data_IF_908579980013
#
_entry.id   IF_908579980013
#
_cell.length_a   1.000
_cell.length_b   1.000
_cell.length_c   1.000
_cell.angle_alpha   90.00
_cell.angle_beta   90.00
_cell.angle_gamma   90.00
#
_symmetry.space_group_name_H-M   'P 1'
#
loop_
_entity.id
_entity.type
_entity.pdbx_description
1 polymer ?
#
# COMPACT_ATOMS: atom_id res chain seq x y z
N UNK A 1 26.17 -21.38 16.46
CA UNK A 1 24.79 -21.96 15.58
C UNK A 1 24.54 -20.90 14.92
N UNK A 2 24.75 -21.57 13.55
CA UNK A 2 24.20 -20.94 12.39
C UNK A 2 22.58 -21.35 12.25
N UNK A 3 21.77 -20.30 12.73
CA UNK A 3 20.50 -20.55 12.39
C UNK A 3 20.48 -20.76 10.49
N UNK A 4 19.49 -21.48 10.24
CA UNK A 4 19.38 -21.64 8.87
C UNK A 4 18.49 -19.75 8.60
N UNK A 5 19.18 -19.12 7.71
CA UNK A 5 18.48 -17.60 7.32
C UNK A 5 17.21 -17.93 6.25
N UNK A 6 16.00 -17.72 7.35
CA UNK A 6 14.49 -18.21 6.97
C UNK A 6 14.58 -17.03 5.68
N UNK A 7 14.44 -17.23 4.06
CA UNK A 7 14.59 -16.62 3.59
C UNK A 7 13.11 -15.62 3.55
N UNK A 8 13.80 -14.22 2.93
CA UNK A 8 12.64 -13.11 3.50
C UNK A 8 11.68 -12.95 2.46
N UNK A 9 10.43 -13.11 2.84
CA UNK A 9 9.39 -13.09 2.45
C UNK A 9 8.84 -11.75 1.68
N UNK A 10 8.42 -11.24 0.46
CA UNK A 10 8.04 -10.04 -0.22
C UNK A 10 7.06 -10.28 -1.21
N UNK A 11 6.33 -9.43 -0.53
CA UNK A 11 5.07 -9.17 -1.51
C UNK A 11 4.88 -7.58 -2.50
N UNK A 12 4.77 -7.37 -3.79
CA UNK A 12 5.19 -6.15 -4.36
C UNK A 12 3.57 -5.10 -3.42
N UNK A 13 4.08 -4.04 -3.86
CA UNK A 13 2.67 -3.07 -3.19
C UNK A 13 2.35 -2.65 -4.65
N UNK A 14 0.77 -2.51 -3.94
CA UNK A 14 -0.37 -2.19 -4.75
C UNK A 14 -0.78 -0.86 -4.87
N UNK A 15 -0.60 -0.25 -6.43
CA UNK A 15 -1.22 1.21 -6.51
C UNK A 15 -2.15 1.29 -7.37
N UNK A 16 -3.10 1.96 -6.28
CA UNK A 16 -4.54 2.33 -6.83
C UNK A 16 -4.70 4.21 -7.31
N UNK A 17 -4.84 4.06 -8.20
CA UNK A 17 -4.90 5.82 -8.58
C UNK A 17 -6.80 6.14 -8.46
N UNK A 18 -6.65 6.89 -7.62
CA UNK A 18 -8.05 7.63 -7.58
C UNK A 18 -8.02 9.07 -7.76
N UNK A 19 -9.14 9.23 -8.31
CA UNK A 19 -9.69 10.75 -8.83
C UNK A 19 -10.35 11.11 -7.49
N UNK A 20 -10.06 12.73 -7.20
CA UNK A 20 -10.56 13.48 -6.11
C UNK A 20 -10.93 14.86 -6.52
N UNK A 21 -12.42 15.45 -6.09
CA UNK A 21 -12.53 16.60 -6.78
C UNK A 21 -11.95 17.52 -5.11
N UNK A 22 -11.54 18.36 -6.08
CA UNK A 22 -10.61 19.24 -5.14
C UNK A 22 -11.44 20.56 -4.96
N UNK A 23 -11.99 20.50 -6.02
CA UNK A 23 -13.99 21.80 -5.31
C UNK A 23 -14.95 21.54 -4.41
N UNK A 24 -15.41 20.20 -4.41
CA UNK A 24 -16.55 19.45 -3.57
C UNK A 24 -15.90 18.48 -2.86
N UNK A 25 -15.64 18.45 -1.39
CA UNK A 25 -15.50 17.23 -0.88
C UNK A 25 -16.63 16.17 -0.74
N UNK A 26 -17.72 16.48 -1.18
CA UNK A 26 -19.01 15.74 -0.75
C UNK A 26 -19.05 14.77 -1.90
N UNK A 27 -17.98 14.80 -3.11
CA UNK A 27 -18.12 13.85 -4.14
C UNK A 27 -16.76 12.82 -3.70
N UNK A 28 -17.25 11.73 -3.83
CA UNK A 28 -17.07 10.12 -3.32
C UNK A 28 -15.58 10.73 -4.64
N UNK A 29 -14.02 9.82 -4.02
CA UNK A 29 -13.12 9.62 -4.60
C UNK A 29 -13.48 8.54 -5.09
N UNK A 30 -12.78 8.77 -7.00
CA UNK A 30 -13.54 7.50 -7.34
C UNK A 30 -12.26 6.72 -7.89
N UNK A 31 -12.08 4.91 -8.27
CA UNK A 31 -10.97 5.14 -9.05
C UNK A 31 -10.86 5.52 -10.74
N UNK A 32 -9.50 5.61 -11.03
CA UNK A 32 -9.23 6.25 -12.26
C UNK A 32 -10.10 5.56 -13.36
N UNK A 33 -10.76 4.54 -13.58
CA UNK A 33 -11.19 3.80 -14.51
C UNK A 33 -12.76 3.86 -14.63
N UNK A 34 -13.14 4.40 -13.15
CA UNK A 34 -14.57 4.03 -12.81
C UNK A 34 -14.74 5.70 -13.08
N UNK A 35 -14.09 6.72 -13.08
CA UNK A 35 -14.46 7.88 -13.41
C UNK A 35 -14.27 7.99 -14.70
N UNK A 36 -13.49 7.75 -15.50
CA UNK A 36 -13.92 8.19 -16.97
C UNK A 36 -14.90 6.69 -17.35
N UNK A 37 -15.41 6.20 -16.66
CA UNK A 37 -16.76 5.02 -17.10
C UNK A 37 -18.01 5.67 -17.34
N UNK A 38 -17.61 6.63 -16.26
CA UNK A 38 -19.10 7.31 -14.98
C UNK A 38 -19.33 8.77 -15.89
N UNK A 39 -17.93 9.50 -16.60
CA UNK A 39 -18.31 10.83 -16.68
C UNK A 39 -17.59 10.95 -18.28
N UNK A 40 -17.15 9.77 -19.21
CA UNK A 40 -16.45 9.97 -20.22
C UNK A 40 -15.87 10.84 -20.89
N UNK A 41 -14.94 11.12 -19.91
CA UNK A 41 -13.72 12.21 -19.65
C UNK A 41 -12.61 11.83 -18.95
N UNK A 42 -11.25 12.19 -19.25
CA UNK A 42 -10.24 11.96 -18.34
C UNK A 42 -10.44 13.31 -16.95
N UNK A 43 -10.04 13.48 -16.03
CA UNK A 43 -10.14 14.11 -15.17
C UNK A 43 -8.89 15.68 -14.95
N UNK A 44 -9.74 16.71 -15.14
CA UNK A 44 -9.26 17.22 -15.69
C UNK A 44 -8.76 18.62 -14.36
N UNK A 45 -7.49 19.30 -14.30
CA UNK A 45 -7.00 20.13 -13.77
C UNK A 45 -7.68 21.49 -13.65
N UNK A 46 -8.27 22.30 -12.83
CA UNK A 46 -8.03 22.92 -11.64
C UNK A 46 -8.49 21.51 -10.93
N UNK A 47 -9.82 21.59 -10.77
CA UNK A 47 -11.06 20.35 -10.19
C UNK A 47 -10.48 19.24 -9.83
N UNK A 48 -10.30 18.49 -10.62
CA UNK A 48 -9.67 17.38 -10.25
C UNK A 48 -8.48 16.77 -10.52
N UNK A 49 -7.74 15.81 -9.12
CA UNK A 49 -6.31 15.41 -8.80
C UNK A 49 -6.83 13.90 -9.28
N UNK A 50 -5.85 13.34 -9.52
CA UNK A 50 -5.50 12.05 -9.70
C UNK A 50 -4.42 11.67 -8.57
N UNK A 51 -4.88 10.56 -7.52
CA UNK A 51 -3.67 10.52 -6.39
C UNK A 51 -3.05 9.19 -6.27
N UNK A 52 -2.41 8.94 -6.43
CA UNK A 52 -1.35 7.51 -6.26
C UNK A 52 -2.11 6.85 -4.72
N UNK A 53 -2.89 6.10 -4.37
CA UNK A 53 -2.83 4.87 -2.93
C UNK A 53 -1.90 4.08 -3.55
N UNK A 54 -1.18 3.73 -2.10
CA UNK A 54 -0.15 2.93 -1.96
C UNK A 54 -0.85 1.99 -0.80
N UNK A 55 -1.31 0.36 -1.36
CA UNK A 55 -1.53 -0.49 -0.56
C UNK A 55 -0.49 -1.56 -0.07
N UNK A 56 -0.25 -1.56 1.37
CA UNK A 56 1.15 -2.02 1.83
C UNK A 56 0.41 -3.08 2.63
N UNK A 57 0.95 -4.82 2.24
CA UNK A 57 0.22 -5.86 2.70
C UNK A 57 1.45 -6.76 3.51
N UNK A 58 1.22 -7.28 4.55
CA UNK A 58 2.19 -8.03 5.59
C UNK A 58 2.32 -9.63 4.37
N UNK A 59 3.41 -10.09 3.87
CA UNK A 59 3.74 -11.03 3.47
C UNK A 59 3.39 -12.51 4.42
N UNK A 60 3.54 -12.19 5.36
CA UNK A 60 3.02 -13.53 6.42
C UNK A 60 1.69 -13.93 6.44
N UNK A 61 0.58 -12.71 6.38
CA UNK A 61 -0.87 -12.55 7.00
C UNK A 61 -1.76 -12.07 5.97
N UNK A 62 -1.58 -11.03 5.06
CA UNK A 62 -2.03 -10.74 3.87
C UNK A 62 -2.79 -9.44 4.87
N UNK A 63 -2.49 -8.94 6.23
CA UNK A 63 -3.21 -8.11 6.54
C UNK A 63 -2.39 -6.58 6.24
N UNK A 64 -3.44 -5.22 6.53
CA UNK A 64 -2.89 -4.07 5.83
C UNK A 64 -2.07 -3.70 6.70
N UNK A 65 -0.83 -2.73 6.56
CA UNK A 65 0.44 -2.56 7.13
C UNK A 65 0.86 -1.34 6.93
N UNK A 66 1.20 -0.33 7.62
CA UNK A 66 1.85 0.72 7.52
C UNK A 66 3.21 0.32 7.41
N UNK A 67 3.73 1.55 6.59
CA UNK A 67 5.14 1.53 6.03
C UNK A 67 6.26 1.31 6.90
N UNK A 68 5.76 1.66 8.77
CA UNK A 68 7.00 1.53 9.59
C UNK A 68 6.47 0.49 10.59
N UNK A 69 5.24 -0.34 10.11
CA UNK A 69 5.11 -0.86 11.15
C UNK A 69 3.67 -2.53 10.57
N UNK A 70 3.93 -3.22 11.48
CA UNK A 70 3.07 -4.57 10.76
C UNK A 70 2.37 -4.34 12.06
N UNK A 71 1.03 -5.15 11.90
CA UNK A 71 -0.08 -4.88 13.36
C UNK A 71 0.33 -6.01 14.05
N UNK A 72 0.03 -7.68 14.07
CA UNK A 72 0.33 -7.97 15.51
C UNK A 72 1.74 -8.76 15.06
N UNK A 73 2.34 -9.02 13.55
CA UNK A 73 3.47 -9.77 13.45
C UNK A 73 4.71 -9.26 14.28
N UNK A 74 5.52 -10.35 14.92
CA UNK A 74 6.57 -10.40 15.89
C UNK A 74 7.96 -9.93 14.38
N UNK A 75 7.24 -10.55 13.27
CA UNK A 75 8.79 -9.98 11.85
C UNK A 75 9.17 -8.31 11.77
N UNK A 76 9.91 -8.19 11.31
CA UNK A 76 10.45 -6.91 10.57
C UNK A 76 10.04 -6.43 9.71
N UNK A 77 9.31 -5.85 9.36
CA UNK A 77 8.90 -5.25 7.78
C UNK A 77 9.77 -4.10 7.65
N UNK A 78 10.29 -4.02 6.13
CA UNK A 78 11.06 -2.99 5.66
C UNK A 78 10.20 -2.81 4.04
N UNK A 79 9.98 -1.96 3.88
CA UNK A 79 10.08 -1.31 2.07
C UNK A 79 10.97 -1.15 1.51
N UNK A 80 11.55 -1.42 0.29
CA UNK A 80 12.56 -1.55 -0.61
C UNK A 80 11.93 -1.50 -2.25
N UNK A 81 12.21 -0.44 -2.47
CA UNK A 81 11.30 -0.08 -4.04
C UNK A 81 10.12 -0.50 -4.17
N UNK A 82 9.44 -1.13 -4.64
CA UNK A 82 8.20 -1.28 -5.10
C UNK A 82 7.69 -2.94 -3.98
N UNK A 83 8.57 -3.24 -3.14
CA UNK A 83 8.22 -4.04 -2.37
C UNK A 83 8.36 -3.60 -1.26
N UNK A 84 7.55 -4.52 -0.13
CA UNK A 84 7.70 -5.02 1.26
C UNK A 84 8.06 -6.31 1.44
N UNK A 85 9.13 -6.47 2.49
CA UNK A 85 10.08 -7.12 2.83
C UNK A 85 9.84 -7.73 4.23
N UNK A 86 9.44 -8.83 4.54
CA UNK A 86 9.17 -9.03 5.82
C UNK A 86 10.61 -10.39 5.96
N UNK A 87 11.10 -10.49 7.08
CA UNK A 87 12.38 -10.80 7.90
C UNK A 87 11.75 -11.23 9.36
N UNK A 88 12.67 -12.54 9.79
CA UNK A 88 12.13 -12.37 11.57
C UNK A 88 12.65 -11.30 12.44
N UNK A 89 11.98 -10.84 13.48
CA UNK A 89 12.57 -10.01 14.06
C UNK A 89 13.82 -10.61 15.05
N UNK A 90 15.18 -10.11 15.02
CA UNK A 90 16.24 -10.43 15.88
C UNK A 90 16.14 -10.40 17.33
N UNK A 91 14.57 -9.66 17.96
CA UNK A 91 14.47 -9.55 18.79
C UNK A 91 14.19 -10.60 19.84
N UNK A 92 14.43 -11.06 20.66
CA UNK A 92 13.96 -12.07 21.55
C UNK A 92 12.62 -11.62 22.54
N UNK A 93 11.88 -11.79 22.18
CA UNK A 93 11.10 -11.04 23.27
C UNK A 93 11.66 -12.00 25.21
N UNK A 94 11.23 -10.74 25.71
CA UNK A 94 11.70 -11.56 27.03
C UNK A 94 10.86 -12.47 28.15
#
# INVERSE_FOLDING_TARGET
MRYPLEIPRMTPIRRIQVVVDVEDPMVPALPLPDFIKAFGKEPEPPRYRVLTIEVLVCPEDGNVVLASECAECPRFLRRSGDYIICVPSRVSSP
#
